data_IF_475067457721
#
_entry.id   IF_475067457721
#
_cell.length_a   1.000
_cell.length_b   1.000
_cell.length_c   1.000
_cell.angle_alpha   90.00
_cell.angle_beta   90.00
_cell.angle_gamma   90.00
#
_symmetry.space_group_name_H-M   'P 1'
#
loop_
_entity.id
_entity.type
_entity.pdbx_description
1 polymer ?
#
# COMPACT_ATOMS: atom_id res chain seq x y z
N UNK A 1 -7.30 58.21 17.01
CA UNK A 1 -8.59 56.99 16.73
C UNK A 1 -7.70 55.56 16.32
N UNK A 2 -7.37 54.90 17.39
CA UNK A 2 -6.58 53.60 16.67
C UNK A 2 -7.31 52.46 17.36
N UNK A 3 -6.95 52.11 16.07
CA UNK A 3 -7.69 50.39 15.85
C UNK A 3 -6.45 49.70 15.82
N UNK A 4 -6.80 48.73 16.82
CA UNK A 4 -6.36 47.54 17.40
C UNK A 4 -6.39 47.20 16.32
N UNK A 5 -5.27 46.32 15.97
CA UNK A 5 -5.55 44.68 15.02
C UNK A 5 -5.42 43.58 16.06
N UNK A 6 -6.66 42.95 16.19
CA UNK A 6 -6.43 41.81 17.42
C UNK A 6 -6.34 40.80 16.37
N UNK A 7 -5.20 40.15 16.01
CA UNK A 7 -4.50 39.04 15.37
C UNK A 7 -4.77 37.97 15.83
N UNK A 8 -5.63 36.93 15.47
CA UNK A 8 -6.26 35.61 16.18
C UNK A 8 -5.41 35.04 15.61
N UNK A 9 -4.55 34.38 16.48
CA UNK A 9 -3.70 33.13 16.42
C UNK A 9 -4.42 31.94 16.09
N UNK A 10 -4.53 31.41 15.10
CA UNK A 10 -5.49 30.12 14.20
C UNK A 10 -3.92 28.97 14.78
N UNK A 11 -4.01 28.36 16.39
CA UNK A 11 -3.58 27.54 16.81
C UNK A 11 -3.92 26.37 15.61
N UNK A 12 -3.27 26.05 14.61
CA UNK A 12 -2.90 24.57 13.61
C UNK A 12 -3.02 23.40 14.29
N UNK A 13 -3.84 22.80 14.49
CA UNK A 13 -3.97 21.20 14.91
C UNK A 13 -2.46 20.46 13.63
N UNK A 14 -1.32 20.32 14.39
CA UNK A 14 -0.76 19.54 13.30
C UNK A 14 -1.13 18.09 13.28
N UNK A 15 -1.69 17.64 12.11
CA UNK A 15 -2.11 16.61 11.54
C UNK A 15 -1.04 15.74 11.35
N UNK A 16 -0.27 14.71 12.58
CA UNK A 16 1.03 14.17 11.61
C UNK A 16 0.43 12.93 11.27
N UNK A 17 -0.05 13.09 9.89
CA UNK A 17 -0.42 11.85 9.33
C UNK A 17 0.59 11.73 8.75
N UNK A 18 1.08 10.27 9.20
CA UNK A 18 2.28 9.69 8.77
C UNK A 18 1.46 8.84 7.54
N UNK A 19 2.31 9.48 6.37
CA UNK A 19 1.52 8.61 4.91
C UNK A 19 2.11 7.46 4.50
N UNK A 20 1.73 6.51 4.45
CA UNK A 20 2.29 5.11 4.26
C UNK A 20 2.69 4.74 2.63
N UNK A 21 2.41 5.73 2.04
CA UNK A 21 3.38 6.31 0.42
C UNK A 21 4.93 5.78 0.82
N UNK A 22 5.38 5.97 2.28
CA UNK A 22 6.55 5.90 2.17
C UNK A 22 7.03 4.67 2.66
N UNK A 23 5.99 4.02 3.04
CA UNK A 23 6.26 2.48 3.60
C UNK A 23 6.17 1.55 2.11
N UNK A 24 5.42 2.03 1.61
CA UNK A 24 4.60 1.42 -0.19
C UNK A 24 6.40 1.68 -1.11
N UNK A 25 7.06 2.87 -0.61
CA UNK A 25 8.08 3.55 -1.62
C UNK A 25 9.33 2.29 -1.84
N UNK A 26 9.38 1.71 -0.77
CA UNK A 26 10.15 0.04 -0.59
C UNK A 26 10.41 -0.90 -1.24
N UNK A 27 10.59 -1.20 -2.88
CA UNK A 27 11.29 -1.96 -3.35
C UNK A 27 9.46 -2.96 -4.02
N UNK A 28 10.01 -3.13 -5.57
CA UNK A 28 9.10 -4.41 -6.11
C UNK A 28 10.21 -5.38 -5.76
N UNK A 29 9.82 -6.01 -4.35
CA UNK A 29 9.70 -7.45 -4.21
C UNK A 29 8.94 -7.38 -3.31
N UNK A 30 8.27 -9.34 -3.47
CA UNK A 30 7.24 -9.84 -3.25
C UNK A 30 8.12 -10.25 -1.63
N UNK A 31 8.46 -9.07 -1.65
CA UNK A 31 9.00 -9.37 0.50
C UNK A 31 7.50 -9.75 1.22
N UNK A 32 7.57 -10.48 2.15
CA UNK A 32 6.40 -11.17 3.32
C UNK A 32 6.89 -9.85 4.28
N UNK A 33 7.54 -8.75 3.52
CA UNK A 33 7.76 -7.75 5.25
C UNK A 33 6.73 -6.77 5.06
N UNK A 34 5.82 -6.15 4.19
CA UNK A 34 4.61 -5.59 4.20
C UNK A 34 3.73 -6.01 4.97
N UNK A 35 3.19 -5.33 6.30
CA UNK A 35 2.49 -5.90 6.94
C UNK A 35 1.16 -5.64 6.83
N UNK A 36 1.09 -4.24 5.89
CA UNK A 36 -0.04 -3.37 5.56
C UNK A 36 -0.20 -3.99 3.67
N UNK A 37 -1.35 -5.38 3.44
CA UNK A 37 -1.30 -5.60 2.09
C UNK A 37 -2.09 -4.74 1.28
N UNK A 38 -1.91 -4.02 0.06
CA UNK A 38 -2.48 -3.50 -0.75
C UNK A 38 -2.11 -4.26 -2.31
N UNK A 39 -3.42 -3.73 -2.84
CA UNK A 39 -3.05 -4.05 -4.26
C UNK A 39 -2.45 -3.11 -5.17
N UNK A 40 -1.31 -3.57 -5.71
CA UNK A 40 -0.37 -1.96 -6.24
C UNK A 40 -1.29 -2.02 -7.45
N UNK A 41 -1.64 -3.09 -8.53
CA UNK A 41 -2.56 -2.97 -9.82
C UNK A 41 -3.67 -1.88 -9.30
N UNK A 42 -4.48 -2.43 -8.28
CA UNK A 42 -5.49 -1.20 -8.12
C UNK A 42 -5.50 -0.22 -7.74
N UNK A 43 -4.51 -0.24 -6.98
CA UNK A 43 -4.02 1.53 -6.62
C UNK A 43 -3.55 2.29 -8.20
N UNK A 44 -2.57 1.46 -9.15
CA UNK A 44 -2.55 2.29 -10.55
C UNK A 44 -4.22 1.87 -10.99
N UNK A 45 -5.09 1.55 -11.28
CA UNK A 45 -6.20 1.56 -11.36
C UNK A 45 -7.32 2.67 -10.88
N UNK A 46 -7.15 3.08 -9.76
CA UNK A 46 -7.83 3.78 -9.06
C UNK A 46 -6.93 5.16 -9.65
N UNK A 47 -5.51 5.21 -9.66
CA UNK A 47 -4.53 6.60 -10.08
C UNK A 47 -5.21 6.70 -11.75
N UNK A 48 -5.51 5.72 -12.81
CA UNK A 48 -5.54 6.13 -13.90
C UNK A 48 -6.81 6.65 -14.10
N UNK A 49 -7.96 6.38 -13.20
CA UNK A 49 -9.09 6.55 -13.40
C UNK A 49 -9.56 7.88 -12.93
N UNK A 50 -8.62 8.14 -11.83
CA UNK A 50 -8.93 9.70 -11.45
C UNK A 50 -7.94 10.84 -12.41
N UNK A 51 -6.73 10.03 -13.08
CA UNK A 51 -6.50 11.03 -13.99
C UNK A 51 -6.76 11.31 -15.47
N UNK A 52 -8.04 10.35 -15.34
CA UNK A 52 -9.02 10.30 -16.75
C UNK A 52 -9.85 11.10 -16.61
N UNK A 53 -10.54 11.50 -15.63
CA UNK A 53 -11.66 12.85 -15.54
C UNK A 53 -10.85 13.80 -15.11
N UNK A 54 -9.54 13.91 -14.44
CA UNK A 54 -9.14 15.21 -14.73
C UNK A 54 -9.03 15.58 -16.23
N UNK A 55 -8.24 14.83 -17.10
CA UNK A 55 -7.84 14.77 -18.42
C UNK A 55 -9.05 15.17 -19.45
N UNK A 56 -10.64 14.60 -19.47
CA UNK A 56 -11.60 14.84 -19.33
C UNK A 56 -11.86 16.67 -18.99
N UNK A 57 -12.30 16.85 -17.82
CA UNK A 57 -12.22 17.87 -17.03
C UNK A 57 -11.51 18.90 -18.00
N UNK A 58 -9.90 18.48 -18.50
CA UNK A 58 -9.27 19.69 -19.22
C UNK A 58 -9.16 19.74 -20.92
N UNK A 59 -10.32 18.85 -21.09
CA UNK A 59 -10.41 18.70 -22.56
C UNK A 59 -9.51 17.99 -23.28
N UNK A 60 -8.76 17.46 -22.97
CA UNK A 60 -7.42 16.52 -23.11
C UNK A 60 -8.06 14.51 -23.29
N UNK A 61 -8.89 15.45 -24.39
CA UNK A 61 -9.65 13.64 -24.43
C UNK A 61 -9.09 12.45 -24.98
N UNK A 62 -8.03 12.86 -25.60
CA UNK A 62 -7.02 11.59 -26.22
C UNK A 62 -6.58 11.19 -25.37
N UNK A 63 -5.83 11.67 -23.90
CA UNK A 63 -5.41 11.15 -22.83
C UNK A 63 -6.23 10.95 -21.87
N UNK A 64 -7.51 10.97 -22.07
CA UNK A 64 -8.43 10.25 -21.20
C UNK A 64 -8.79 9.10 -21.60
N UNK A 65 -9.19 9.03 -22.98
CA UNK A 65 -8.74 7.73 -23.51
C UNK A 65 -8.15 6.75 -22.81
N UNK A 66 -6.36 6.78 -23.56
CA UNK A 66 -5.47 5.94 -22.57
C UNK A 66 -5.22 6.09 -21.05
N UNK A 67 -5.77 6.74 -20.24
CA UNK A 67 -5.80 6.88 -18.89
C UNK A 67 -6.57 5.36 -18.37
N UNK A 68 -8.27 5.80 -19.12
CA UNK A 68 -9.39 4.75 -18.97
C UNK A 68 -8.98 2.92 -19.31
N UNK A 69 -8.08 3.21 -20.64
CA UNK A 69 -7.39 1.96 -20.81
C UNK A 69 -5.77 1.61 -19.67
N UNK A 70 -5.23 2.25 -19.53
CA UNK A 70 -4.89 1.82 -18.54
C UNK A 70 -5.47 1.30 -17.68
N UNK A 71 -6.33 1.89 -16.76
CA UNK A 71 -7.25 1.61 -15.35
C UNK A 71 -7.32 0.49 -16.12
N UNK A 72 -8.31 0.26 -17.26
CA UNK A 72 -9.20 -1.43 -17.82
C UNK A 72 -8.05 -2.60 -17.09
N UNK A 73 -6.52 -1.90 -18.10
CA UNK A 73 -5.42 -3.19 -17.94
C UNK A 73 -5.09 -3.50 -16.40
N UNK A 74 -4.78 -2.77 -15.98
CA UNK A 74 -4.51 -2.31 -14.49
C UNK A 74 -5.68 -3.52 -13.18
N UNK A 75 -7.22 -2.80 -13.33
CA UNK A 75 -7.95 -4.03 -13.22
C UNK A 75 -7.84 -5.04 -13.33
N UNK A 76 -7.73 -5.56 -14.26
CA UNK A 76 -8.04 -6.44 -14.72
C UNK A 76 -6.89 -7.27 -14.18
N UNK A 77 -5.20 -6.87 -14.22
CA UNK A 77 -4.02 -8.19 -13.56
C UNK A 77 -4.69 -7.84 -11.62
N UNK A 78 -5.15 -6.51 -11.28
CA UNK A 78 -5.85 -6.98 -9.78
C UNK A 78 -6.28 -7.66 -9.86
N UNK A 79 -7.72 -8.56 -10.45
CA UNK A 79 -8.69 -9.18 -10.57
C UNK A 79 -7.78 -10.44 -10.58
N UNK A 80 -6.77 -11.08 -11.20
CA UNK A 80 -6.11 -11.95 -11.00
C UNK A 80 -5.15 -12.40 -9.87
N UNK A 81 -5.26 -11.02 -9.23
CA UNK A 81 -4.42 -11.67 -7.82
C UNK A 81 -5.51 -11.37 -6.38
N UNK A 82 -7.09 -11.11 -7.39
CA UNK A 82 -7.96 -10.92 -6.10
C UNK A 82 -8.05 -12.14 -4.97
N UNK A 83 -7.95 -13.58 -5.32
CA UNK A 83 -7.86 -14.44 -4.07
C UNK A 83 -7.07 -14.29 -3.21
N UNK A 84 -6.46 -13.48 -3.31
CA UNK A 84 -5.26 -13.49 -2.22
C UNK A 84 -5.30 -12.07 -1.58
N UNK A 85 -6.07 -10.61 -2.23
CA UNK A 85 -5.87 -9.76 -1.45
C UNK A 85 -7.71 -9.34 -1.42
N UNK A 86 -8.41 -9.78 -2.01
CA UNK A 86 -10.03 -9.66 -1.91
C UNK A 86 -10.48 -9.90 -0.45
N UNK A 87 -11.04 -8.69 -0.39
CA UNK A 87 -12.50 -9.06 1.46
C UNK A 87 -13.09 -8.51 0.99
N UNK A 88 -14.66 -9.57 2.01
CA UNK A 88 -15.70 -8.68 2.27
C UNK A 88 -15.84 -7.41 2.73
N UNK A 89 -16.52 -6.46 2.38
CA UNK A 89 -16.99 -5.47 3.14
C UNK A 89 -17.54 -5.99 4.32
N UNK A 90 -17.73 -5.40 5.83
CA UNK A 90 -18.41 -5.12 6.63
C UNK A 90 -19.71 -4.13 6.48
N UNK A 91 -19.74 -3.33 5.42
CA UNK A 91 -20.73 -2.42 5.32
C UNK A 91 -21.25 -2.40 3.81
N UNK A 92 -20.87 -3.07 3.12
CA UNK A 92 -21.75 -3.25 1.95
C UNK A 92 -21.68 -4.90 1.31
N UNK A 93 -22.76 -5.49 0.80
CA UNK A 93 -23.10 -6.48 -0.48
C UNK A 93 -21.93 -6.19 -1.59
N UNK A 94 -21.13 -5.28 -2.10
CA UNK A 94 -20.96 -4.80 -3.03
C UNK A 94 -20.06 -6.08 -3.98
N UNK A 95 -19.91 -7.23 -3.11
CA UNK A 95 -18.47 -8.46 -3.66
C UNK A 95 -17.22 -8.28 -2.87
N UNK A 96 -16.59 -8.97 -4.37
CA UNK A 96 -15.26 -8.88 -3.28
C UNK A 96 -14.59 -7.73 -3.59
N UNK A 97 -13.66 -6.89 -2.72
CA UNK A 97 -13.50 -5.52 -2.79
C UNK A 97 -11.66 -5.74 -2.28
N UNK A 98 -10.63 -4.84 -3.06
CA UNK A 98 -9.10 -5.36 -2.79
C UNK A 98 -8.78 -3.46 -2.27
N UNK A 99 -8.26 -3.88 -1.11
CA UNK A 99 -7.72 -2.76 -0.93
C UNK A 99 -6.69 -1.88 -1.39
N UNK A 100 -6.53 -0.76 -2.03
CA UNK A 100 -6.27 0.49 -2.98
C UNK A 100 -5.10 1.62 -2.24
N UNK A 101 -5.51 1.76 -1.08
CA UNK A 101 -4.87 2.51 -0.60
C UNK A 101 -5.07 2.28 1.47
N UNK A 102 -3.69 2.66 2.26
CA UNK A 102 -4.52 2.81 3.50
C UNK A 102 -3.77 3.66 4.57
N UNK A 103 -4.14 4.42 5.40
CA UNK A 103 -3.72 5.17 6.32
C UNK A 103 -3.41 4.63 7.50
N UNK A 104 -2.32 5.21 8.69
CA UNK A 104 -2.48 5.11 9.63
C UNK A 104 -2.64 6.77 10.49
N UNK A 105 -3.98 6.42 11.51
CA UNK A 105 -3.72 7.36 12.20
C UNK A 105 -3.54 7.46 13.39
N UNK A 106 -2.90 8.15 14.59
CA UNK A 106 -2.78 8.23 15.54
C UNK A 106 -3.25 9.31 16.29
N UNK A 107 -3.92 9.09 17.32
CA UNK A 107 -4.87 9.63 18.40
C UNK A 107 -3.81 10.95 18.88
N UNK A 108 -4.45 11.82 18.71
CA UNK A 108 -3.97 13.68 19.75
C UNK A 108 -2.98 13.05 21.16
N UNK A 109 -3.64 12.38 21.81
CA UNK A 109 -3.33 12.23 23.27
C UNK A 109 -2.32 11.25 22.64
N UNK A 110 -2.02 10.55 22.44
CA UNK A 110 -1.03 9.62 21.97
C UNK A 110 0.12 10.56 21.03
N UNK A 111 0.18 11.49 20.24
CA UNK A 111 1.05 11.93 19.67
C UNK A 111 1.73 12.72 20.30
N UNK A 112 1.01 13.54 21.73
CA UNK A 112 1.98 14.37 22.66
C UNK A 112 2.38 13.95 23.87
N UNK A 113 2.71 12.59 23.95
CA UNK A 113 2.89 12.02 24.84
C UNK A 113 5.06 11.73 24.72
N UNK A 114 5.67 12.06 25.04
CA UNK A 114 7.31 11.51 24.44
C UNK A 114 7.25 10.22 25.06
N UNK A 115 6.77 9.44 25.57
CA UNK A 115 6.70 8.25 25.90
C UNK A 115 6.67 7.12 24.91
N UNK A 116 4.70 7.46 24.59
CA UNK A 116 4.48 7.21 23.19
C UNK A 116 4.90 7.76 22.17
N UNK A 117 5.72 8.62 21.82
CA UNK A 117 6.34 8.61 20.59
C UNK A 117 7.88 7.67 20.50
N UNK A 118 8.28 7.73 21.63
CA UNK A 118 9.27 6.63 21.73
C UNK A 118 8.88 4.48 20.98
N UNK A 119 8.04 4.64 21.99
CA UNK A 119 6.87 3.26 21.50
C UNK A 119 6.43 3.57 19.64
N UNK A 120 6.28 4.14 19.35
CA UNK A 120 5.83 4.45 17.94
C UNK A 120 7.11 4.39 16.91
N UNK A 121 8.75 4.92 17.76
CA UNK A 121 9.90 4.16 16.80
C UNK A 121 10.10 3.14 16.86
N UNK A 122 9.82 2.15 18.19
CA UNK A 122 9.94 0.75 18.13
C UNK A 122 8.53 0.09 17.14
N UNK A 123 7.72 0.60 17.36
CA UNK A 123 6.39 0.12 16.35
C UNK A 123 7.04 0.36 15.14
N UNK A 124 7.64 1.12 14.38
CA UNK A 124 7.97 1.35 13.16
C UNK A 124 9.24 0.59 12.98
N UNK A 125 9.84 0.31 13.28
CA UNK A 125 11.01 -0.97 13.25
C UNK A 125 10.47 -2.24 13.57
N UNK A 126 9.56 -2.85 14.42
CA UNK A 126 8.98 -4.26 14.24
C UNK A 126 7.94 -4.17 12.57
N UNK A 127 7.32 -3.42 12.66
CA UNK A 127 6.95 -2.94 11.48
C UNK A 127 7.43 -3.31 10.05
N UNK A 128 8.92 -2.56 9.95
CA UNK A 128 9.56 -2.61 9.02
C UNK A 128 10.24 -4.60 9.06
N UNK A 129 10.60 -5.02 9.67
CA UNK A 129 11.13 -6.27 10.09
C UNK A 129 9.53 -7.28 9.91
N UNK A 130 8.15 -6.74 10.11
CA UNK A 130 7.25 -7.39 9.45
C UNK A 130 6.83 -8.33 10.89
N UNK A 131 7.19 -8.02 11.93
CA UNK A 131 7.24 -8.47 13.46
C UNK A 131 6.03 -8.11 14.15
N UNK A 132 4.56 -8.50 13.47
CA UNK A 132 3.05 -8.44 14.06
C UNK A 132 2.69 -8.77 15.23
N UNK A 133 3.64 -9.72 15.86
CA UNK A 133 3.53 -9.86 17.14
C UNK A 133 4.29 -8.90 18.01
N UNK A 134 5.29 -8.68 17.71
CA UNK A 134 5.96 -7.18 18.67
C UNK A 134 5.71 -6.19 18.77
N UNK A 135 4.74 -5.68 17.20
CA UNK A 135 4.48 -4.63 17.24
C UNK A 135 3.03 -4.56 17.91
N UNK A 136 2.41 -5.31 18.09
CA UNK A 136 1.23 -5.86 19.16
C UNK A 136 1.87 -5.50 20.57
N UNK A 137 2.73 -6.10 21.05
CA UNK A 137 3.62 -5.97 22.09
C UNK A 137 3.82 -4.55 22.43
N UNK A 138 4.37 -4.08 21.76
CA UNK A 138 4.60 -2.63 21.48
C UNK A 138 3.46 -1.69 22.05
N UNK A 139 2.04 -1.48 21.15
CA UNK A 139 0.88 -0.73 21.33
C UNK A 139 0.48 -1.73 22.78
N UNK A 140 0.54 -2.70 22.95
CA UNK A 140 -0.87 -3.20 23.80
C UNK A 140 -1.90 -3.84 23.27
N UNK A 141 -2.05 -4.99 23.77
CA UNK A 141 -2.75 -5.71 23.08
C UNK A 141 -4.75 -5.27 22.97
N UNK A 142 -5.15 -4.13 23.62
CA UNK A 142 -6.37 -3.11 23.75
C UNK A 142 -6.18 -1.94 22.97
N UNK A 143 -4.77 -1.02 22.48
CA UNK A 143 -4.68 0.12 22.19
C UNK A 143 -5.78 0.00 21.19
N UNK A 144 -6.26 1.52 21.12
CA UNK A 144 -7.38 2.23 20.48
C UNK A 144 -6.55 3.06 19.30
N UNK A 145 -5.52 4.18 20.29
CA UNK A 145 -4.86 4.62 19.88
C UNK A 145 -4.19 4.83 18.38
N UNK A 146 -3.88 3.61 17.48
CA UNK A 146 -3.64 3.67 16.19
C UNK A 146 -4.72 2.98 15.07
N UNK A 147 -4.96 4.05 14.86
CA UNK A 147 -6.58 3.30 13.74
C UNK A 147 -5.82 3.10 12.05
N UNK A 148 -5.98 1.82 11.63
CA UNK A 148 -5.52 1.52 9.76
C UNK A 148 -6.83 2.06 9.75
N UNK A 149 -7.33 3.27 8.76
CA UNK A 149 -8.37 3.30 7.62
C UNK A 149 -7.84 3.17 6.27
N UNK A 150 -8.48 1.56 5.28
CA UNK A 150 -8.20 1.15 4.29
C UNK A 150 -9.01 1.67 3.63
N UNK A 151 -8.80 2.23 2.25
CA UNK A 151 -9.71 2.49 1.27
C UNK A 151 -9.56 0.62 -0.03
N UNK A 152 -11.02 0.41 -0.15
CA UNK A 152 -11.08 -0.59 -0.87
C UNK A 152 -12.28 -0.79 -2.14
N UNK A 153 -11.85 -0.89 -3.27
CA UNK A 153 -12.15 -0.91 -4.79
C UNK A 153 -13.01 -2.30 -4.95
N UNK A 154 -14.75 -2.11 -4.92
CA UNK A 154 -15.28 -2.76 -5.67
C UNK A 154 -14.58 -3.59 -7.06
N UNK A 155 -14.58 -4.48 -7.36
CA UNK A 155 -14.23 -5.17 -8.51
C UNK A 155 -14.88 -4.95 -9.36
N UNK A 156 -16.37 -5.40 -9.46
CA UNK A 156 -17.45 -5.63 -10.30
C UNK A 156 -17.75 -4.24 -10.96
N UNK A 157 -18.24 -3.65 -9.81
CA UNK A 157 -18.77 -2.17 -10.02
C UNK A 157 -17.94 -0.93 -10.61
N UNK A 158 -16.19 -1.11 -10.63
CA UNK A 158 -15.42 -0.41 -11.14
C UNK A 158 -15.17 -0.87 -12.29
N UNK A 159 -15.12 -2.30 -12.52
CA UNK A 159 -14.90 -2.85 -14.01
C UNK A 159 -16.30 -2.19 -14.86
N UNK A 160 -17.13 -2.39 -14.34
CA UNK A 160 -18.13 -1.74 -14.99
C UNK A 160 -18.40 -0.51 -15.58
N UNK A 161 -18.09 0.59 -14.59
CA UNK A 161 -17.64 1.56 -15.02
C UNK A 161 -16.61 1.92 -15.69
N UNK A 162 -15.57 1.27 -15.86
CA UNK A 162 -14.35 1.86 -16.34
C UNK A 162 -14.80 1.65 -18.13
N UNK A 163 -15.53 0.45 -18.12
CA UNK A 163 -16.12 -0.08 -20.10
C UNK A 163 -17.27 0.57 -20.12
N UNK A 164 -18.09 1.38 -19.14
CA UNK A 164 -18.98 2.00 -19.67
C UNK A 164 -18.46 3.66 -19.90
N UNK A 165 -17.48 4.03 -19.33
CA UNK A 165 -16.71 5.18 -19.95
C UNK A 165 -15.76 5.32 -21.09
N UNK A 166 -15.08 3.63 -21.11
CA UNK A 166 -14.72 3.73 -22.24
C UNK A 166 -15.30 3.71 -23.43
N UNK A 167 -16.04 2.91 -23.39
CA UNK A 167 -17.74 2.90 -24.74
C UNK A 167 -18.06 4.63 -24.89
N UNK A 168 -18.28 5.33 -23.79
CA UNK A 168 -18.74 6.37 -23.81
C UNK A 168 -17.58 7.68 -24.60
N UNK A 169 -16.10 7.50 -24.46
CA UNK A 169 -15.38 8.48 -24.79
C UNK A 169 -15.46 8.11 -26.44
N UNK A 170 -15.31 6.40 -26.70
CA UNK A 170 -15.71 6.34 -27.90
C UNK A 170 -16.57 6.77 -29.01
N UNK A 171 -17.81 7.52 -28.14
CA UNK A 171 -18.80 8.13 -29.03
C UNK A 171 -18.54 9.60 -28.26
N UNK A 172 -17.46 10.26 -27.92
CA UNK A 172 -17.56 11.45 -27.64
C UNK A 172 -18.27 12.34 -26.62
N UNK A 173 -18.88 10.99 -26.08
CA UNK A 173 -19.67 11.63 -24.65
C UNK A 173 -18.99 11.62 -23.88
N UNK A 174 -18.48 13.13 -23.64
CA UNK A 174 -17.06 12.92 -22.45
C UNK A 174 -17.83 13.43 -21.11
N UNK A 175 -19.09 14.02 -21.22
CA UNK A 175 -19.68 14.35 -19.98
C UNK A 175 -20.26 13.15 -19.21
N UNK A 176 -20.79 12.46 -20.00
CA UNK A 176 -21.48 10.91 -19.21
C UNK A 176 -20.35 10.25 -19.46
N UNK A 177 -19.23 9.82 -20.00
CA UNK A 177 -17.60 8.89 -19.41
C UNK A 177 -17.37 9.53 -17.98
N UNK A 178 -17.34 10.88 -17.47
CA UNK A 178 -16.58 11.23 -16.63
C UNK A 178 -17.86 10.98 -14.80
N UNK A 179 -19.03 10.99 -15.71
CA UNK A 179 -20.34 10.48 -14.60
C UNK A 179 -19.80 8.79 -14.85
N UNK A 180 -19.68 8.08 -15.60
CA UNK A 180 -19.39 6.79 -15.22
C UNK A 180 -18.46 6.61 -14.33
N UNK A 181 -16.93 7.48 -14.95
CA UNK A 181 -15.80 6.95 -13.84
C UNK A 181 -16.05 7.72 -12.27
N UNK A 182 -16.36 8.46 -12.07
CA UNK A 182 -17.27 9.28 -10.93
C UNK A 182 -17.92 8.18 -10.36
N UNK A 183 -19.05 7.38 -10.91
CA UNK A 183 -19.67 6.45 -10.52
C UNK A 183 -19.19 5.00 -9.33
N UNK A 184 -17.53 4.74 -10.64
CA UNK A 184 -17.18 3.84 -9.81
C UNK A 184 -16.14 4.90 -8.19
N UNK A 185 -15.52 5.81 -8.95
CA UNK A 185 -14.88 6.31 -7.37
C UNK A 185 -15.90 6.49 -6.36
N UNK A 186 -17.01 6.66 -6.31
CA UNK A 186 -18.04 6.59 -5.51
C UNK A 186 -18.52 5.41 -4.71
N UNK A 187 -18.36 4.51 -5.98
CA UNK A 187 -18.31 3.11 -5.06
C UNK A 187 -17.20 2.66 -4.24
N UNK A 188 -16.15 3.15 -4.14
CA UNK A 188 -15.17 2.94 -3.42
C UNK A 188 -15.27 3.17 -1.42
N UNK A 189 -15.00 2.11 -0.60
CA UNK A 189 -15.54 1.84 0.16
C UNK A 189 -14.55 1.96 1.47
N UNK A 190 -14.51 2.88 2.66
CA UNK A 190 -13.53 3.35 3.69
C UNK A 190 -13.96 2.64 4.80
N UNK A 191 -13.24 1.76 4.98
CA UNK A 191 -13.08 1.39 6.36
C UNK A 191 -11.96 1.15 7.26
N UNK A 192 -12.60 1.96 8.61
CA UNK A 192 -11.19 1.87 9.82
C UNK A 192 -11.89 0.35 11.14
N UNK A 193 -10.90 0.62 11.52
CA UNK A 193 -10.63 -0.85 12.61
C UNK A 193 -9.21 -0.62 13.23
N UNK A 194 -9.24 -0.53 14.84
CA UNK A 194 -7.59 -0.32 15.53
C UNK A 194 -6.39 -1.14 14.59
N UNK A 195 -5.83 -0.82 14.53
CA UNK A 195 -4.59 -1.45 14.37
C UNK A 195 -3.83 -2.33 14.80
N UNK A 196 -4.42 -2.38 16.15
CA UNK A 196 -4.08 -4.08 16.84
C UNK A 196 -4.95 -5.41 16.45
N UNK A 197 -6.40 -4.60 16.14
CA UNK A 197 -6.83 -6.14 15.75
C UNK A 197 -6.67 -6.40 14.04
N UNK A 198 -6.28 -5.12 13.29
CA UNK A 198 -5.59 -5.78 12.26
C UNK A 198 -4.67 -6.37 12.14
N UNK A 199 -3.49 -6.49 13.28
CA UNK A 199 -2.26 -7.01 12.87
C UNK A 199 -2.41 -8.61 13.81
N UNK A 200 -3.46 -8.46 14.51
CA UNK A 200 -4.16 -9.49 14.83
C UNK A 200 -4.28 -11.25 14.38
N UNK A 201 -5.52 -10.34 13.00
CA UNK A 201 -6.10 -11.12 11.90
C UNK A 201 -4.95 -11.28 11.17
N UNK A 202 -3.86 -11.10 10.81
CA UNK A 202 -2.91 -11.26 10.00
C UNK A 202 -3.16 -12.42 10.09
N UNK A 203 -3.04 -13.67 9.00
CA UNK A 203 -2.15 -15.06 8.63
C UNK A 203 -0.58 -15.11 9.01
N UNK A 204 -0.33 -15.78 10.15
CA UNK A 204 0.70 -16.39 10.81
C UNK A 204 1.49 -16.74 9.81
N UNK A 205 2.91 -16.22 9.30
CA UNK A 205 3.34 -16.89 8.64
C UNK A 205 3.80 -18.10 8.61
N UNK A 206 3.78 -18.67 7.71
CA UNK A 206 3.58 -20.31 7.44
C UNK A 206 5.34 -20.69 7.55
N UNK A 207 5.95 -21.05 8.71
CA UNK A 207 7.05 -21.18 8.74
C UNK A 207 7.76 -21.99 7.61
N UNK A 208 8.24 -20.92 6.92
CA UNK A 208 9.57 -21.77 5.41
C UNK A 208 9.89 -23.13 6.14
N UNK A 209 9.43 -24.38 5.67
CA UNK A 209 9.74 -25.45 5.88
C UNK A 209 11.52 -25.34 4.92
N UNK A 210 12.31 -25.53 4.92
CA UNK A 210 13.51 -25.78 4.06
C UNK A 210 13.90 -24.62 3.78
N UNK A 211 14.70 -24.55 4.99
CA UNK A 211 16.02 -23.51 4.58
C UNK A 211 16.85 -24.65 3.82
N UNK A 212 17.62 -24.62 2.92
CA UNK A 212 18.61 -25.63 2.26
C UNK A 212 20.02 -25.72 3.31
N UNK A 213 20.07 -26.77 3.74
CA UNK A 213 21.28 -27.37 4.99
C UNK A 213 22.28 -26.78 3.70
N UNK A 214 23.19 -26.16 4.11
CA UNK A 214 24.47 -26.13 3.19
C UNK A 214 25.58 -27.12 3.79
N UNK A 215 25.30 -28.33 2.73
CA UNK A 215 26.16 -29.07 3.04
C UNK A 215 27.28 -28.90 2.52
N UNK A 216 28.01 -28.70 3.74
CA UNK A 216 29.78 -28.70 4.16
C UNK A 216 30.44 -29.55 3.19
N UNK A 217 30.60 -29.03 2.03
CA UNK A 217 31.26 -29.45 1.28
C UNK A 217 32.96 -29.66 1.89
N UNK A 218 33.44 -30.74 2.70
CA UNK A 218 34.76 -30.88 3.03
C UNK A 218 35.24 -31.64 1.48
N UNK A 219 35.99 -31.00 0.68
CA UNK A 219 37.07 -31.10 0.10
C UNK A 219 38.04 -30.22 -0.94
N UNK A 220 39.13 -29.66 0.18
CA UNK A 220 40.25 -29.04 0.17
C UNK A 220 41.29 -29.80 -1.00
N UNK A 221 41.57 -29.27 -1.69
CA UNK A 221 43.32 -30.68 -1.82
C UNK A 221 44.20 -29.68 -1.56
N UNK A 222 45.21 -30.88 -0.93
CA UNK A 222 46.33 -29.93 -0.45
C UNK A 222 47.11 -30.06 -1.05
N UNK A 223 48.18 -29.15 -1.67
CA UNK A 223 49.18 -28.77 -2.18
C UNK A 223 50.41 -29.49 -2.09
N UNK A 224 50.39 -30.28 -3.19
CA UNK A 224 51.59 -31.05 -3.84
C UNK A 224 53.01 -30.29 -3.68
N UNK A 225 53.87 -30.23 -3.10
CA UNK A 225 55.36 -30.11 -2.88
C UNK A 225 56.28 -30.62 -3.82
N UNK A 226 56.27 -29.88 -5.40
CA UNK A 226 57.02 -29.96 -6.20
C UNK A 226 58.63 -29.26 -5.95
N UNK A 227 59.56 -29.44 -5.86
CA UNK A 227 61.27 -29.24 -5.67
C UNK A 227 61.55 -29.64 -7.05
N UNK A 228 61.99 -28.23 -7.67
CA UNK A 228 62.71 -28.85 -8.48
C UNK A 228 64.09 -27.52 -9.01
N UNK A 229 64.95 -26.84 -9.18
CA UNK A 229 65.48 -25.97 -9.83
C UNK A 229 66.36 -26.49 -10.47
N UNK A 230 66.85 -26.08 -12.02
CA UNK A 230 68.14 -25.98 -12.35
C UNK A 230 68.85 -24.40 -12.25
N UNK A 231 70.11 -24.51 -12.10
CA UNK A 231 70.88 -23.38 -12.58
C UNK A 231 71.69 -23.64 -14.16
N UNK A 232 71.51 -22.74 -14.55
CA UNK A 232 73.39 -22.05 -15.51
C UNK A 232 72.94 -20.76 -16.25
N UNK A 233 73.72 -19.85 -15.71
CA UNK A 233 75.00 -19.92 -16.90
C UNK A 233 74.69 -18.93 -17.82
N UNK A 234 74.95 -17.75 -18.25
CA UNK A 234 75.81 -17.00 -19.24
C UNK A 234 75.51 -15.27 -18.99
#
# INVERSE_FOLDING_TARGET
MNIRKTFLAVTGAAFVSLSIAALAAVGHGTDANSLIRLSEEGSKAAQSLLLARIAIFDGQTQDAVKLVDQAKTALATAAKDADKLAIKSRKTDAGPMIPIDARLTISDDFALDPKKQEQMQKLNEHLKKGEAKKAIEVLGPADESVTLTTLFMPLEATSKAIDDASTLLGESKYYEANLALKKAEDSWVSESQSFVEYLAALPKPEKSADAPKSEKSANAPKPEKSADAPKSEK
#
